data_IF_728191168227
#
_entry.id   IF_728191168227
#
_cell.length_a   1.000
_cell.length_b   1.000
_cell.length_c   1.000
_cell.angle_alpha   90.00
_cell.angle_beta   90.00
_cell.angle_gamma   90.00
#
_symmetry.space_group_name_H-M   'P 1'
#
loop_
_entity.id
_entity.type
_entity.pdbx_description
1 polymer ?
#
# COMPACT_ATOMS: atom_id res chain seq x y z
N UNK A 1 6.73 33.13 6.66
CA UNK A 1 8.28 32.34 7.08
C UNK A 1 8.00 30.84 7.52
N UNK A 2 7.11 30.40 8.43
CA UNK A 2 7.12 28.89 8.87
C UNK A 2 6.67 28.57 7.41
N UNK A 3 5.29 28.61 6.88
CA UNK A 3 5.27 27.89 5.94
C UNK A 3 6.47 27.79 4.71
N UNK A 4 6.77 28.68 4.62
CA UNK A 4 7.63 28.32 3.40
C UNK A 4 8.97 27.39 3.86
N UNK A 5 9.17 27.99 4.90
CA UNK A 5 10.19 26.79 5.59
C UNK A 5 10.05 25.33 5.53
N UNK A 6 8.73 25.34 6.14
CA UNK A 6 8.30 23.64 5.79
C UNK A 6 8.25 23.56 4.29
N UNK A 7 7.29 24.04 3.59
CA UNK A 7 7.39 23.67 2.17
C UNK A 7 8.78 23.04 1.35
N UNK A 8 9.70 24.15 1.83
CA UNK A 8 11.27 23.90 1.55
C UNK A 8 11.67 22.97 2.22
N UNK A 9 11.40 22.32 3.53
CA UNK A 9 11.89 21.39 4.17
C UNK A 9 10.96 20.05 3.75
N UNK A 10 9.68 20.12 3.05
CA UNK A 10 9.35 19.12 2.54
C UNK A 10 9.84 18.74 1.20
N UNK A 11 10.48 19.58 0.51
CA UNK A 11 10.81 19.28 -0.91
C UNK A 11 12.43 18.63 -0.70
N UNK A 12 12.79 19.73 0.05
CA UNK A 12 14.11 18.70 0.55
C UNK A 12 14.02 17.50 0.68
N UNK A 13 13.32 16.97 2.30
CA UNK A 13 13.04 15.61 2.38
C UNK A 13 12.98 14.38 1.20
N UNK A 14 11.50 15.32 0.26
CA UNK A 14 11.52 14.15 -1.02
C UNK A 14 12.20 14.26 -2.11
N UNK A 15 13.72 15.09 -2.25
CA UNK A 15 14.27 15.45 -2.93
C UNK A 15 16.06 14.18 -1.97
N UNK A 16 15.75 14.34 -1.00
CA UNK A 16 16.56 13.07 -0.42
C UNK A 16 16.15 12.13 -0.56
N UNK A 17 15.02 11.64 -0.20
CA UNK A 17 14.49 10.27 -0.46
C UNK A 17 14.42 9.91 -2.02
N UNK A 18 14.58 10.38 -3.39
CA UNK A 18 14.79 10.50 -4.19
C UNK A 18 16.19 10.07 -4.56
N UNK A 19 16.81 11.03 -4.20
CA UNK A 19 18.20 10.99 -3.98
C UNK A 19 18.86 9.25 -3.48
N UNK A 20 18.59 9.04 -2.75
CA UNK A 20 18.44 7.10 -1.86
C UNK A 20 18.01 6.41 -2.87
N UNK A 21 16.78 6.48 -3.31
CA UNK A 21 15.95 5.38 -3.95
C UNK A 21 17.03 5.47 -5.72
N UNK A 22 17.23 6.32 -6.08
CA UNK A 22 18.10 6.26 -7.75
C UNK A 22 19.31 5.57 -7.46
N UNK A 23 19.81 5.74 -5.73
CA UNK A 23 21.50 5.08 -5.85
C UNK A 23 21.57 3.54 -5.20
N UNK A 24 20.71 2.84 -5.08
CA UNK A 24 20.37 1.35 -5.25
C UNK A 24 19.64 0.34 -5.96
N UNK A 25 20.59 -0.28 -7.38
CA UNK A 25 20.08 -0.90 -7.95
C UNK A 25 19.91 -2.46 -7.32
N UNK A 26 19.03 -2.39 -5.94
CA UNK A 26 18.48 -3.46 -5.58
C UNK A 26 18.85 -4.62 -7.11
N UNK A 27 19.78 -5.80 -7.11
CA UNK A 27 20.02 -6.81 -7.76
C UNK A 27 19.19 -7.59 -6.74
N UNK A 28 17.90 -7.73 -6.73
CA UNK A 28 17.14 -8.57 -5.96
C UNK A 28 17.37 -10.09 -6.79
N UNK A 29 17.65 -11.12 -5.83
CA UNK A 29 17.24 -12.63 -6.08
C UNK A 29 15.89 -12.81 -6.26
N UNK A 30 15.04 -12.56 -7.62
CA UNK A 30 13.69 -13.16 -7.95
C UNK A 30 13.03 -14.70 -7.61
N UNK A 31 14.14 -15.54 -6.68
CA UNK A 31 13.06 -16.66 -5.77
C UNK A 31 11.92 -16.56 -5.90
N UNK A 32 11.60 -15.61 -5.19
CA UNK A 32 10.42 -15.71 -4.74
C UNK A 32 9.14 -14.88 -5.47
N UNK A 33 9.43 -14.47 -6.75
CA UNK A 33 8.26 -14.02 -7.63
C UNK A 33 8.63 -15.49 -8.75
N UNK A 34 9.65 -15.76 -8.60
CA UNK A 34 9.95 -17.01 -9.72
C UNK A 34 9.00 -18.38 -9.23
N UNK A 35 9.08 -18.63 -7.42
CA UNK A 35 8.32 -19.79 -7.01
C UNK A 35 7.06 -19.42 -6.90
N UNK A 36 6.38 -18.01 -7.28
CA UNK A 36 4.70 -17.61 -7.33
C UNK A 36 4.20 -17.68 -8.70
N UNK A 37 5.13 -17.19 -9.85
CA UNK A 37 5.03 -17.70 -11.12
C UNK A 37 4.61 -19.34 -11.70
N UNK A 38 5.47 -19.65 -11.00
CA UNK A 38 5.56 -21.11 -11.75
C UNK A 38 4.86 -22.35 -9.98
N UNK A 39 4.29 -21.75 -9.28
CA UNK A 39 3.28 -22.48 -8.18
C UNK A 39 1.91 -21.96 -7.83
N UNK A 40 1.25 -20.76 -8.20
CA UNK A 40 0.04 -20.02 -7.75
C UNK A 40 -1.38 -20.89 -7.99
N UNK A 41 -0.94 -21.22 -9.58
CA UNK A 41 -2.44 -22.65 -10.10
C UNK A 41 -2.33 -23.95 -9.16
N UNK A 42 -1.18 -24.34 -8.52
CA UNK A 42 -1.11 -25.40 -8.01
C UNK A 42 -1.44 -25.16 -6.17
N UNK A 43 -1.04 -24.29 -5.67
CA UNK A 43 -0.97 -24.10 -4.44
C UNK A 43 -2.28 -22.87 -4.33
N UNK A 44 -3.30 -22.56 -4.91
CA UNK A 44 -4.42 -21.52 -4.46
C UNK A 44 -5.42 -21.88 -5.53
N UNK A 45 -5.27 -22.39 -6.58
CA UNK A 45 -6.30 -22.65 -7.58
C UNK A 45 -6.67 -21.90 -8.54
N UNK A 46 -5.80 -20.25 -8.49
CA UNK A 46 -6.76 -19.32 -8.95
C UNK A 46 -5.73 -19.01 -10.63
N UNK A 47 -6.37 -19.12 -11.37
CA UNK A 47 -6.21 -18.19 -12.48
C UNK A 47 -5.19 -17.42 -13.03
N UNK A 48 -5.09 -16.19 -11.88
CA UNK A 48 -3.89 -15.27 -11.65
C UNK A 48 -2.84 -15.13 -11.34
N UNK A 49 -1.96 -15.23 -11.21
CA UNK A 49 -1.10 -15.05 -10.09
C UNK A 49 -1.11 -13.86 -9.09
N UNK A 50 -2.01 -12.51 -9.89
CA UNK A 50 -2.50 -11.39 -9.13
C UNK A 50 -3.22 -11.65 -7.79
N UNK A 51 -4.05 -12.23 -8.38
CA UNK A 51 -5.24 -12.72 -7.79
C UNK A 51 -5.11 -14.16 -6.46
N UNK A 52 -3.68 -14.64 -6.54
CA UNK A 52 -3.27 -15.55 -5.67
C UNK A 52 -2.17 -14.98 -4.90
N UNK A 53 -1.96 -14.09 -5.32
CA UNK A 53 -0.69 -12.69 -4.25
C UNK A 53 -1.70 -12.63 -3.14
N UNK A 54 -3.12 -11.35 -3.77
CA UNK A 54 -3.74 -10.85 -2.81
C UNK A 54 -4.67 -11.51 -2.22
N UNK A 55 -5.19 -12.98 -2.78
CA UNK A 55 -5.94 -13.41 -1.83
C UNK A 55 -5.67 -14.74 -1.27
N UNK A 56 -4.73 -15.44 -1.64
CA UNK A 56 -4.00 -16.08 -1.05
C UNK A 56 -2.61 -15.73 -0.10
N UNK A 57 -1.34 -15.79 -0.82
CA UNK A 57 -0.30 -15.53 -0.35
C UNK A 57 -0.53 -14.58 0.47
N UNK A 58 -0.95 -13.37 0.53
CA UNK A 58 -0.79 -12.29 1.12
C UNK A 58 -2.45 -12.14 1.23
N UNK A 59 -3.19 -12.55 1.80
CA UNK A 59 -4.82 -12.40 2.23
C UNK A 59 -4.91 -11.15 3.20
N UNK A 60 -3.61 -11.44 4.31
CA UNK A 60 -3.45 -10.57 5.41
C UNK A 60 -3.41 -8.97 5.14
N UNK A 61 -2.79 -8.55 3.90
CA UNK A 61 -2.75 -7.11 3.52
C UNK A 61 -4.34 -7.02 3.38
N UNK A 62 -4.38 -7.71 2.29
CA UNK A 62 -5.86 -7.55 1.92
C UNK A 62 -7.18 -7.08 2.66
N UNK A 63 -7.02 -8.17 3.34
CA UNK A 63 -8.43 -8.08 4.79
C UNK A 63 -8.15 -6.94 5.53
N UNK A 64 -6.86 -6.18 5.71
CA UNK A 64 -6.48 -5.23 6.80
C UNK A 64 -7.23 -3.90 5.66
N UNK A 65 -6.66 -3.98 4.90
CA UNK A 65 -6.91 -2.79 3.64
C UNK A 65 -8.43 -2.56 2.85
N UNK A 66 -9.03 -3.64 3.63
CA UNK A 66 -10.54 -3.38 3.45
C UNK A 66 -11.17 -3.24 4.95
N UNK A 67 -10.37 -3.44 5.78
CA UNK A 67 -10.66 -3.15 7.08
C UNK A 67 -10.82 -1.92 7.65
N UNK A 68 -9.83 -1.40 7.03
CA UNK A 68 -9.30 0.08 6.86
C UNK A 68 -10.31 1.37 6.18
N UNK A 69 -10.50 0.35 5.44
CA UNK A 69 -11.99 1.18 4.64
C UNK A 69 -13.17 1.35 5.08
N UNK A 70 -13.79 -0.07 5.40
CA UNK A 70 -14.73 -0.34 6.73
C UNK A 70 -14.51 0.43 7.54
N UNK A 71 -14.01 0.81 8.59
CA UNK A 71 -13.80 1.73 9.66
C UNK A 71 -13.68 2.82 8.93
N UNK A 72 -13.15 3.53 8.08
CA UNK A 72 -12.87 4.88 7.54
C UNK A 72 -14.80 5.37 7.11
N UNK A 73 -15.50 4.50 6.23
CA UNK A 73 -16.98 4.34 6.09
C UNK A 73 -17.56 4.67 7.32
N UNK A 74 -17.37 3.97 8.31
CA UNK A 74 -17.96 4.15 9.56
C UNK A 74 -17.80 5.16 10.26
N UNK A 75 -16.29 5.71 10.66
CA UNK A 75 -15.96 7.22 11.44
C UNK A 75 -16.45 7.76 9.91
N UNK A 76 -16.63 8.13 9.03
CA UNK A 76 -17.10 9.18 8.23
C UNK A 76 -18.73 9.36 8.74
N UNK A 77 -19.35 8.10 8.54
CA UNK A 77 -20.81 8.14 8.62
C UNK A 77 -21.38 8.65 10.28
N UNK A 78 -20.84 8.67 10.85
CA UNK A 78 -20.36 8.85 12.26
C UNK A 78 -20.71 10.34 13.02
N UNK A 79 -19.05 11.08 12.32
CA UNK A 79 -19.07 12.28 12.27
C UNK A 79 -19.96 13.21 11.47
N UNK A 80 -20.26 12.58 10.18
CA UNK A 80 -21.03 13.52 9.10
C UNK A 80 -22.22 13.38 9.71
N UNK A 81 -23.13 12.67 10.32
CA UNK A 81 -24.11 13.12 11.23
C UNK A 81 -24.21 14.00 11.82
N UNK A 82 -23.50 14.59 12.82
CA UNK A 82 -23.09 15.34 13.53
C UNK A 82 -23.65 16.74 13.38
N UNK A 83 -23.00 17.16 12.06
CA UNK A 83 -22.76 18.47 11.60
C UNK A 83 -24.28 18.40 10.79
N UNK A 84 -25.09 17.78 10.74
CA UNK A 84 -26.46 18.19 9.82
C UNK A 84 -27.84 18.57 10.88
N UNK A 85 -27.63 18.83 12.22
CA UNK A 85 -28.63 19.90 12.85
C UNK A 85 -28.41 21.48 13.04
N UNK A 86 -28.44 21.75 11.90
CA UNK A 86 -28.66 23.36 12.09
C UNK A 86 -29.67 23.72 11.28
#
# INVERSE_FOLDING_TARGET
MRQVALTVFVVLLMGLVLFIANGHREILDNEVSAYYLQNFTSDTGAGNAVAAIYLNYRMYDTIFEALILITSIIGMLHFFKAGGNK
#
